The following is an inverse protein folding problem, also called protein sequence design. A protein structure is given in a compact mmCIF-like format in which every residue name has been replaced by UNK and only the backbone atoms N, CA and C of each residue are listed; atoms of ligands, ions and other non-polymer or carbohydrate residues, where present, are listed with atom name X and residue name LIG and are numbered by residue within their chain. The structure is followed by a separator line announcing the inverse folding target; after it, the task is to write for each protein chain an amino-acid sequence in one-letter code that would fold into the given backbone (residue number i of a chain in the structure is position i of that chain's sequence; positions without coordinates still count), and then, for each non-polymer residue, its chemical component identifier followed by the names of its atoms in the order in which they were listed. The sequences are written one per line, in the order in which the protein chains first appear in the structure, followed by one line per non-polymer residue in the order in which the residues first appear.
data_IF_907221614059
#
_entry.id   IF_907221614059
#
_cell.length_a   1.000
_cell.length_b   1.000
_cell.length_c   1.000
_cell.angle_alpha   90.00
_cell.angle_beta   90.00
_cell.angle_gamma   90.00
#
_symmetry.space_group_name_H-M   'P 1'
#
loop_
_entity.id
_entity.type
_entity.pdbx_description
1 polymer ?
#
# COMPACT_ATOMS: atom_id res chain seq x y z
N UNK A 1 33.54 -3.81 -6.74
CA UNK A 1 32.13 -4.43 -6.85
C UNK A 1 30.61 -3.72 -6.27
N UNK A 2 30.99 -2.69 -5.54
CA UNK A 2 29.86 -2.27 -5.40
C UNK A 2 28.78 -1.74 -6.29
N UNK A 3 29.29 -1.57 -7.29
CA UNK A 3 28.49 -0.58 -8.67
C UNK A 3 26.86 -1.76 -8.75
N UNK A 4 27.40 -2.73 -8.88
CA UNK A 4 26.32 -3.79 -9.33
C UNK A 4 25.08 -4.37 -8.39
N UNK A 5 25.49 -4.18 -6.91
CA UNK A 5 24.68 -4.71 -6.17
C UNK A 5 23.69 -3.55 -5.85
N UNK A 6 24.15 -2.20 -5.76
CA UNK A 6 23.02 -0.86 -5.52
C UNK A 6 22.45 -1.07 -6.88
N UNK A 7 23.24 -1.45 -8.03
CA UNK A 7 22.07 -1.22 -9.12
C UNK A 7 20.73 -2.34 -9.53
N UNK A 8 21.13 -3.45 -8.80
CA UNK A 8 19.81 -4.61 -8.70
C UNK A 8 19.18 -4.27 -7.42
N UNK A 9 19.83 -3.50 -6.70
CA UNK A 9 18.43 -3.03 -5.47
C UNK A 9 17.42 -1.73 -5.72
N UNK A 10 18.37 -0.82 -6.88
CA UNK A 10 16.97 0.54 -7.66
C UNK A 10 16.08 -0.40 -8.47
N UNK A 11 16.74 -1.25 -9.02
CA UNK A 11 16.19 -2.01 -9.52
C UNK A 11 14.50 -2.64 -9.24
N UNK A 12 14.98 -3.28 -8.41
CA UNK A 12 13.83 -3.67 -6.92
C UNK A 12 13.17 -2.66 -7.14
N UNK A 13 13.67 -1.66 -6.07
CA UNK A 13 12.76 -0.65 -5.51
C UNK A 13 11.96 -0.02 -6.64
N UNK A 14 12.51 0.08 -8.09
CA UNK A 14 11.48 -0.06 -9.69
C UNK A 14 10.61 -0.32 -9.48
N UNK A 15 10.75 -2.11 -9.34
CA UNK A 15 9.87 -2.91 -9.46
C UNK A 15 8.52 -2.53 -8.45
N UNK A 16 8.96 -2.75 -6.79
CA UNK A 16 8.32 -2.63 -5.53
C UNK A 16 7.28 -1.42 -5.79
N UNK A 17 7.71 -0.30 -6.14
CA UNK A 17 6.62 0.81 -6.45
C UNK A 17 6.05 0.69 -7.43
N UNK A 18 6.48 0.23 -8.28
CA UNK A 18 5.49 -0.51 -9.12
C UNK A 18 4.40 -0.97 -8.94
N UNK A 19 4.50 -2.31 -8.00
CA UNK A 19 3.65 -2.90 -7.43
C UNK A 19 2.86 -2.51 -6.16
N UNK A 20 3.65 -1.51 -5.63
CA UNK A 20 2.35 -0.75 -4.78
C UNK A 20 1.12 0.14 -5.51
N UNK A 21 2.06 0.92 -6.91
CA UNK A 21 0.88 1.55 -7.46
C UNK A 21 0.01 0.78 -7.96
N UNK A 22 0.08 -0.36 -8.49
CA UNK A 22 -1.07 -1.49 -8.94
C UNK A 22 -1.72 -1.85 -7.61
N UNK A 23 -1.47 -1.83 -6.48
CA UNK A 23 -2.26 -2.47 -5.36
C UNK A 23 -3.09 -1.33 -5.09
N UNK A 24 -2.36 0.25 -4.89
CA UNK A 24 -3.26 1.25 -4.69
C UNK A 24 -4.14 1.40 -5.51
N UNK A 25 -4.13 1.29 -6.82
CA UNK A 25 -5.52 0.86 -7.92
C UNK A 25 -6.30 0.09 -7.60
N UNK A 26 -5.98 -1.17 -7.11
CA UNK A 26 -6.97 -2.51 -7.09
C UNK A 26 -7.80 -2.06 -5.73
N UNK A 27 -6.98 -1.28 -4.70
CA UNK A 27 -7.71 -1.21 -3.49
C UNK A 27 -8.98 0.33 -3.92
N UNK A 28 -8.41 0.99 -4.57
CA UNK A 28 -9.41 2.20 -5.04
C UNK A 28 -10.51 1.74 -5.72
N UNK A 29 -10.56 0.36 -6.58
CA UNK A 29 -11.62 -0.36 -7.24
C UNK A 29 -12.10 -1.08 -6.37
N UNK A 30 -11.91 -1.65 -5.29
CA UNK A 30 -12.14 -2.67 -4.07
C UNK A 30 -13.88 -1.75 -3.59
N UNK A 31 -14.97 -2.59 -3.35
CA UNK A 31 -16.15 -2.18 -3.63
C UNK A 31 -16.35 -3.56 -2.22
N UNK A 32 -16.48 -3.11 -1.38
CA UNK A 32 -17.02 -3.90 0.29
C UNK A 32 -18.47 -4.02 -0.22
N UNK A 33 -19.13 -5.25 -0.72
CA UNK A 33 -20.15 -5.81 -0.87
C UNK A 33 -20.34 -6.58 0.35
N UNK A 34 -21.57 -6.35 1.34
CA UNK A 34 -22.09 -6.95 2.11
C UNK A 34 -22.73 -8.07 1.57
N UNK A 35 -21.85 -9.66 1.65
CA UNK A 35 -22.56 -10.75 0.93
C UNK A 35 -23.32 -11.54 2.46
N UNK A 36 -24.16 -11.48 2.53
CA UNK A 36 -25.21 -11.98 3.46
C UNK A 36 -26.34 -12.59 2.66
N UNK A 37 -27.06 -13.93 3.31
CA UNK A 37 -27.97 -14.63 2.55
C UNK A 37 -29.39 -13.45 2.65
N UNK A 38 -29.39 -12.73 4.45
CA UNK A 38 -30.14 -12.41 4.69
C UNK A 38 -31.10 -10.49 3.95
N UNK A 39 -29.88 -10.30 2.98
CA UNK A 39 -30.26 -8.67 2.27
C UNK A 39 -31.11 -9.18 1.23
N UNK A 40 -31.33 -10.51 0.95
CA UNK A 40 -32.35 -11.16 0.12
C UNK A 40 -33.72 -11.25 0.42
N UNK A 41 -33.93 -10.92 1.84
CA UNK A 41 -35.39 -11.41 2.37
C UNK A 41 -36.09 -10.19 3.14
N UNK A 42 -36.34 -8.62 2.45
CA UNK A 42 -36.52 -7.64 2.60
C UNK A 42 -37.38 -7.68 3.92
N UNK A 43 -38.01 -8.56 4.11
CA UNK A 43 -39.54 -8.29 5.23
C UNK A 43 -38.67 -8.75 6.65
N UNK A 44 -37.56 -9.36 6.75
CA UNK A 44 -37.41 -10.26 7.76
C UNK A 44 -35.95 -9.41 8.37
N UNK A 45 -35.55 -8.68 7.56
CA UNK A 45 -34.48 -7.93 8.52
C UNK A 45 -34.83 -6.68 9.45
N UNK A 46 -33.85 -7.15 10.84
CA UNK A 46 -33.93 -5.72 11.66
C UNK A 46 -33.81 -4.34 11.00
N UNK A 47 -34.49 -3.29 11.36
CA UNK A 47 -33.74 -1.97 11.13
C UNK A 47 -32.04 -1.74 11.25
N UNK A 48 -31.76 -1.61 12.82
CA UNK A 48 -30.49 -2.01 13.34
C UNK A 48 -29.82 -2.69 12.41
N UNK A 49 -30.25 -4.12 11.93
CA UNK A 49 -28.94 -4.93 11.53
C UNK A 49 -28.81 -4.16 10.13
N UNK A 50 -29.17 -3.58 9.65
CA UNK A 50 -29.06 -2.64 7.85
C UNK A 50 -28.35 -1.55 8.52
N UNK A 51 -28.98 -0.83 9.66
CA UNK A 51 -27.98 0.19 9.91
C UNK A 51 -26.38 0.22 10.32
N UNK A 52 -26.26 -1.38 10.84
CA UNK A 52 -24.26 -1.50 11.28
C UNK A 52 -23.79 -2.00 10.21
N UNK A 53 -24.75 -2.88 9.00
CA UNK A 53 -24.18 -3.46 7.94
C UNK A 53 -23.68 -1.72 7.01
N UNK A 54 -24.65 -1.10 7.01
CA UNK A 54 -24.27 0.23 6.51
C UNK A 54 -23.36 1.04 6.83
N UNK A 55 -23.07 0.77 8.09
CA UNK A 55 -21.89 2.03 8.71
C UNK A 55 -20.57 1.01 8.42
N UNK A 56 -20.68 -0.16 8.95
CA UNK A 56 -19.47 -0.79 8.49
C UNK A 56 -19.06 -1.01 7.21
N UNK A 57 -19.92 -0.87 6.35
CA UNK A 57 -19.54 -0.64 4.84
C UNK A 57 -18.94 0.41 4.65
N UNK A 58 -19.59 1.70 4.87
CA UNK A 58 -19.36 2.89 4.99
C UNK A 58 -17.65 2.83 5.87
N UNK A 59 -17.69 2.44 6.47
CA UNK A 59 -16.71 2.90 7.41
C UNK A 59 -15.17 2.12 6.63
N UNK A 60 -15.17 0.74 5.98
CA UNK A 60 -14.37 -0.05 5.41
C UNK A 60 -13.87 0.95 4.12
N UNK A 61 -15.45 1.26 3.09
CA UNK A 61 -14.78 1.88 1.89
C UNK A 61 -14.48 3.42 2.23
N UNK A 62 -14.71 3.99 2.87
CA UNK A 62 -14.32 5.66 3.08
C UNK A 62 -13.18 5.81 3.95
N UNK A 63 -12.98 5.03 5.06
CA UNK A 63 -11.82 5.10 6.21
C UNK A 63 -10.64 4.20 5.92
N UNK A 64 -10.92 2.63 6.06
CA UNK A 64 -9.87 1.69 5.33
C UNK A 64 -9.27 2.04 3.96
N UNK A 65 -10.06 1.68 2.92
CA UNK A 65 -9.57 1.91 1.50
C UNK A 65 -8.72 2.47 1.03
N UNK A 66 -9.41 4.12 1.47
CA UNK A 66 -8.76 5.38 1.31
C UNK A 66 -7.47 5.64 2.22
N UNK A 67 -7.39 4.59 3.35
CA UNK A 67 -5.86 5.04 3.86
C UNK A 67 -4.93 3.99 3.53
N UNK A 68 -5.87 2.97 2.97
CA UNK A 68 -4.59 1.63 2.70
C UNK A 68 -4.13 2.20 1.58
N UNK A 69 -4.96 2.90 0.32
CA UNK A 69 -4.74 3.51 -1.01
C UNK A 69 -3.83 4.51 -0.89
N UNK A 70 -3.77 5.29 -0.15
CA UNK A 70 -2.94 6.56 0.61
C UNK A 70 -1.92 5.82 0.60
N UNK A 71 -1.82 4.99 1.95
CA UNK A 71 -0.58 4.36 2.32
C UNK A 71 0.35 3.64 0.86
N UNK A 72 -0.17 2.70 0.17
CA UNK A 72 0.56 2.48 -0.55
C UNK A 72 1.19 3.42 -2.09
N UNK A 73 0.09 4.61 -2.08
CA UNK A 73 0.67 5.93 -2.96
C UNK A 73 1.87 6.64 -2.36
N UNK A 74 1.91 6.51 -1.39
CA UNK A 74 2.56 7.44 -0.73
C UNK A 74 4.12 6.43 -0.75
N UNK A 75 4.24 5.26 -0.04
CA UNK A 75 5.02 4.74 -0.09
C UNK A 75 5.60 4.25 -1.39
N UNK A 76 5.11 4.07 -2.61
CA UNK A 76 5.39 3.78 -4.30
C UNK A 76 6.43 5.19 -4.70
N UNK A 77 6.17 6.07 -4.22
CA UNK A 77 6.29 7.78 -4.44
C UNK A 77 8.04 7.86 -3.77
N UNK A 78 8.01 7.48 -2.96
CA UNK A 78 9.12 7.46 -1.63
C UNK A 78 10.08 6.56 -2.32
N UNK A 79 9.79 5.04 -2.63
CA UNK A 79 10.53 4.25 -3.41
C UNK A 79 10.76 5.24 -4.74
N UNK A 80 9.82 5.36 -5.79
CA UNK A 80 10.57 6.67 -6.70
C UNK A 80 11.68 7.58 -6.71
N UNK A 81 11.28 8.25 -5.58
CA UNK A 81 12.22 9.40 -5.38
C UNK A 81 13.66 8.46 -4.65
N UNK A 82 13.66 7.78 -3.84
CA UNK A 82 14.75 7.16 -3.55
C UNK A 82 15.64 6.82 -5.09
N UNK A 83 14.52 5.95 -6.22
CA UNK A 83 15.34 5.18 -6.99
C UNK A 83 16.27 7.03 -8.18
N UNK A 84 15.81 7.76 -8.20
CA UNK A 84 15.99 8.86 -8.82
C UNK A 84 17.35 9.71 -8.06
N UNK A 85 17.14 9.89 -6.89
CA UNK A 85 18.18 10.52 -5.99
C UNK A 85 19.25 9.48 -6.18
N UNK A 86 19.31 8.15 -5.88
CA UNK A 86 20.75 6.95 -5.87
C UNK A 86 21.19 7.11 -7.12
N UNK A 87 20.62 6.92 -8.03
CA UNK A 87 20.97 7.25 -9.55
C UNK A 87 22.20 8.41 -9.60
N UNK A 88 21.28 9.63 -9.11
CA UNK A 88 22.17 10.78 -9.43
C UNK A 88 22.82 11.11 -8.23
N UNK A 89 23.78 10.62 -7.24
CA UNK A 89 23.82 10.36 -6.21
C UNK A 89 25.91 10.20 -5.87
N UNK A 90 26.37 10.95 -5.25
CA UNK A 90 28.29 10.12 -5.18
C UNK A 90 28.27 9.04 -4.13
N UNK A 91 28.97 8.61 -3.91
CA UNK A 91 29.01 7.11 -3.47
C UNK A 91 28.98 7.47 -1.57
N UNK A 92 29.62 9.12 -1.31
CA UNK A 92 29.18 9.72 -0.25
C UNK A 92 28.08 10.04 0.50
N UNK A 93 26.96 10.18 -0.13
CA UNK A 93 25.72 10.55 -0.09
C UNK A 93 24.66 9.10 -0.22
N UNK A 94 24.81 8.03 -0.35
CA UNK A 94 24.40 6.89 -0.50
C UNK A 94 23.93 6.33 0.70
N UNK A 95 24.80 6.37 1.70
CA UNK A 95 24.38 6.06 2.98
C UNK A 95 23.15 6.63 3.70
N UNK A 96 23.34 7.63 3.89
CA UNK A 96 22.36 9.00 4.44
C UNK A 96 21.15 8.87 3.42
N UNK A 97 20.95 8.65 2.29
CA UNK A 97 19.79 8.19 1.59
C UNK A 97 19.06 6.91 2.35
N UNK A 98 19.78 5.96 2.37
CA UNK A 98 19.16 4.62 2.72
C UNK A 98 18.62 4.62 4.30
N UNK A 99 19.21 5.67 4.91
CA UNK A 99 18.87 5.54 6.12
C UNK A 99 17.15 6.86 6.08
N UNK A 100 17.24 7.80 5.28
CA UNK A 100 15.96 8.78 5.44
C UNK A 100 15.08 7.75 4.55
N UNK A 101 15.06 7.39 3.76
CA UNK A 101 14.12 6.09 3.16
C UNK A 101 13.71 4.79 4.09
N UNK A 102 14.45 4.00 4.88
CA UNK A 102 14.03 3.48 5.66
C UNK A 102 13.44 4.17 6.90
N UNK A 103 13.56 5.20 7.33
CA UNK A 103 12.74 6.25 7.95
C UNK A 103 11.64 6.49 7.56
N UNK A 104 11.07 6.59 6.27
CA UNK A 104 9.91 7.38 5.62
C UNK A 104 9.69 6.31 5.11
N UNK A 105 9.78 4.82 4.91
CA UNK A 105 8.62 3.60 4.41
C UNK A 105 8.69 2.49 6.18
N UNK A 106 9.17 2.86 7.18
CA UNK A 106 9.60 1.60 7.96
C UNK A 106 10.19 0.68 7.60
N UNK A 107 10.32 -0.28 8.41
CA UNK A 107 11.04 -1.99 8.15
C UNK A 107 9.85 -2.53 7.34
N UNK A 108 9.76 -2.92 6.15
CA UNK A 108 8.63 -3.87 5.34
C UNK A 108 9.61 -5.02 5.73
N UNK A 109 8.90 -6.03 7.16
CA UNK A 109 9.67 -7.39 6.98
C UNK A 109 8.59 -8.15 5.94
N UNK A 110 9.42 -8.61 4.59
CA UNK A 110 8.35 -9.90 4.75
C UNK A 110 8.35 -10.98 5.19
N UNK A 111 7.19 -11.15 6.06
CA UNK A 111 7.73 -12.24 6.86
C UNK A 111 6.81 -13.38 5.73
N UNK A 112 7.89 -14.08 5.35
CA UNK A 112 7.57 -15.61 4.42
C UNK A 112 6.91 -16.17 5.72
N UNK A 113 5.37 -16.27 5.75
CA UNK A 113 4.66 -17.37 6.59
C UNK A 113 4.85 -18.55 5.86
N UNK A 114 5.72 -19.57 6.15
CA UNK A 114 5.98 -20.92 6.13
C UNK A 114 5.29 -21.33 7.14
#
# INVERSE_FOLDING_TARGET
MPNDAMRVDLDRLSHLSGRLDQLARSAETLKVIPHEPWIGAPATSLSSLRAVVSISTDLLDTALVAAVTERFEETADVMRQAVVQYKNADDAVVEQLAATYLSATGTWTTSSHT
#
